data_IF_602758351864
#
_entry.id   IF_602758351864
#
_cell.length_a   1.000
_cell.length_b   1.000
_cell.length_c   1.000
_cell.angle_alpha   90.00
_cell.angle_beta   90.00
_cell.angle_gamma   90.00
#
_symmetry.space_group_name_H-M   'P 1'
#
loop_
_entity.id
_entity.type
_entity.pdbx_description
1 polymer ?
#
# COMPACT_ATOMS: atom_id res chain seq x y z
N UNK A 1 -13.30 -56.33 -22.81
CA UNK A 1 -12.22 -55.01 -22.95
C UNK A 1 -13.83 -53.84 -22.94
N UNK A 2 -13.41 -52.61 -22.01
CA UNK A 2 -14.36 -51.44 -22.34
C UNK A 2 -14.37 -51.19 -23.60
N UNK A 3 -15.20 -51.79 -24.55
CA UNK A 3 -15.61 -51.53 -25.92
C UNK A 3 -15.65 -49.53 -26.12
N UNK A 4 -15.32 -48.93 -26.06
CA UNK A 4 -15.43 -47.71 -26.22
C UNK A 4 -15.70 -47.50 -28.05
N UNK A 5 -17.29 -47.06 -27.93
CA UNK A 5 -17.52 -46.39 -29.11
C UNK A 5 -17.26 -45.36 -30.08
N UNK A 6 -16.28 -44.72 -30.17
CA UNK A 6 -15.09 -43.89 -30.64
C UNK A 6 -14.01 -44.01 -29.91
N UNK A 7 -12.98 -44.78 -29.96
CA UNK A 7 -11.46 -44.87 -29.52
C UNK A 7 -10.90 -43.71 -29.42
N UNK A 8 -11.21 -43.13 -30.62
CA UNK A 8 -10.53 -41.60 -31.05
C UNK A 8 -11.09 -40.19 -29.74
N UNK A 9 -12.41 -40.39 -29.48
CA UNK A 9 -12.99 -39.47 -28.36
C UNK A 9 -12.50 -39.58 -26.68
N UNK A 10 -12.85 -38.86 -26.27
CA UNK A 10 -12.66 -38.14 -24.54
C UNK A 10 -13.72 -38.82 -24.15
N UNK A 11 -13.18 -39.82 -23.14
CA UNK A 11 -14.20 -41.00 -22.39
C UNK A 11 -15.48 -39.80 -21.49
N UNK A 12 -16.89 -40.58 -21.00
CA UNK A 12 -17.43 -39.48 -20.25
C UNK A 12 -17.48 -38.79 -19.22
N UNK A 13 -16.36 -39.41 -18.95
CA UNK A 13 -15.56 -39.25 -17.81
C UNK A 13 -14.72 -38.19 -17.66
N UNK A 14 -14.11 -38.17 -18.60
CA UNK A 14 -13.36 -36.84 -18.97
C UNK A 14 -14.04 -35.70 -19.51
N UNK A 15 -15.13 -35.73 -20.43
CA UNK A 15 -16.02 -35.13 -20.61
C UNK A 15 -16.78 -34.08 -19.47
N UNK A 16 -16.72 -35.13 -17.95
CA UNK A 16 -17.51 -34.47 -16.98
C UNK A 16 -16.68 -33.58 -16.36
N UNK A 17 -15.37 -34.37 -16.03
CA UNK A 17 -14.02 -33.26 -15.48
C UNK A 17 -13.98 -31.81 -16.05
N UNK A 18 -14.37 -32.10 -17.60
CA UNK A 18 -14.11 -30.57 -18.73
C UNK A 18 -15.49 -29.84 -18.30
N UNK A 19 -16.63 -30.03 -18.42
CA UNK A 19 -17.38 -29.48 -17.68
C UNK A 19 -17.15 -29.01 -16.49
N UNK A 20 -17.05 -29.71 -15.12
CA UNK A 20 -16.77 -29.08 -13.94
C UNK A 20 -15.74 -28.06 -13.95
N UNK A 21 -14.39 -28.40 -14.44
CA UNK A 21 -13.42 -27.88 -14.56
C UNK A 21 -14.05 -25.88 -15.13
N UNK A 22 -14.73 -25.93 -16.32
CA UNK A 22 -15.31 -25.03 -16.98
C UNK A 22 -16.02 -24.45 -16.01
N UNK A 23 -17.23 -24.92 -15.33
CA UNK A 23 -17.68 -24.37 -14.49
C UNK A 23 -17.74 -23.51 -13.32
N UNK A 24 -16.61 -24.07 -12.73
CA UNK A 24 -15.78 -23.53 -11.60
C UNK A 24 -14.85 -22.16 -12.29
N UNK A 25 -14.15 -22.02 -13.53
CA UNK A 25 -13.83 -21.14 -13.61
C UNK A 25 -14.62 -20.01 -14.16
N UNK A 26 -16.03 -20.66 -14.94
CA UNK A 26 -17.15 -19.23 -15.02
C UNK A 26 -17.64 -18.47 -13.87
N UNK A 27 -18.06 -19.73 -12.83
CA UNK A 27 -18.31 -18.94 -11.56
C UNK A 27 -17.58 -18.13 -10.94
N UNK A 28 -15.95 -17.92 -10.75
CA UNK A 28 -15.05 -17.09 -10.46
C UNK A 28 -15.19 -15.97 -11.47
N UNK A 29 -15.33 -16.38 -12.72
CA UNK A 29 -15.30 -14.90 -13.59
C UNK A 29 -16.52 -14.53 -13.37
N UNK A 30 -17.87 -14.61 -13.19
CA UNK A 30 -19.04 -14.07 -12.45
C UNK A 30 -18.60 -13.23 -11.25
N UNK A 31 -18.19 -14.03 -10.32
CA UNK A 31 -17.81 -13.53 -9.50
C UNK A 31 -16.95 -11.89 -9.24
N UNK A 32 -16.00 -12.19 -10.25
CA UNK A 32 -14.94 -11.06 -10.38
C UNK A 32 -15.75 -9.81 -11.37
N UNK A 33 -16.63 -10.21 -12.23
CA UNK A 33 -17.61 -9.02 -12.48
C UNK A 33 -18.30 -8.66 -11.74
N UNK A 34 -19.14 -9.17 -10.63
CA UNK A 34 -20.03 -8.43 -10.17
C UNK A 34 -19.13 -7.31 -9.16
N UNK A 35 -17.92 -7.57 -8.71
CA UNK A 35 -17.31 -6.78 -7.95
C UNK A 35 -17.12 -5.58 -8.76
N UNK A 36 -16.24 -6.03 -9.70
CA UNK A 36 -15.77 -4.59 -10.80
C UNK A 36 -17.06 -3.87 -10.64
N UNK A 37 -18.30 -4.25 -11.31
CA UNK A 37 -19.55 -3.34 -11.05
C UNK A 37 -19.88 -2.71 -9.97
N UNK A 38 -19.48 -3.47 -9.05
CA UNK A 38 -20.23 -2.82 -7.73
C UNK A 38 -19.50 -1.44 -7.19
N UNK A 39 -17.99 -2.37 -7.36
CA UNK A 39 -16.89 -1.34 -6.27
C UNK A 39 -16.20 -0.41 -7.17
N UNK A 40 -16.15 -0.02 -8.21
CA UNK A 40 -15.92 0.55 -10.09
C UNK A 40 -14.34 0.24 -9.95
N UNK A 41 -14.01 -1.01 -9.96
CA UNK A 41 -12.68 -1.66 -10.10
C UNK A 41 -12.24 -1.62 -11.53
N UNK A 42 -11.01 -1.33 -12.01
CA UNK A 42 -11.02 -1.30 -13.09
C UNK A 42 -10.89 -3.01 -13.59
N UNK A 43 -11.50 -3.62 -15.02
CA UNK A 43 -11.54 -4.99 -15.51
C UNK A 43 -9.87 -5.63 -15.18
N UNK A 44 -8.74 -4.34 -15.47
CA UNK A 44 -7.66 -5.21 -15.68
C UNK A 44 -6.89 -5.32 -14.61
N UNK A 45 -7.58 -4.44 -13.27
CA UNK A 45 -7.19 -5.01 -11.76
C UNK A 45 -7.80 -5.99 -11.54
N UNK A 46 -9.10 -6.35 -11.78
CA UNK A 46 -9.76 -7.63 -11.05
C UNK A 46 -9.25 -8.68 -12.00
N UNK A 47 -8.39 -8.88 -12.81
CA UNK A 47 -8.08 -9.73 -13.56
C UNK A 47 -6.84 -10.27 -12.57
N UNK A 48 -5.77 -9.17 -12.42
CA UNK A 48 -4.94 -9.33 -11.22
C UNK A 48 -4.90 -9.47 -9.90
N UNK A 49 -6.65 -9.66 -9.53
CA UNK A 49 -6.63 -9.94 -8.08
C UNK A 49 -7.39 -8.95 -7.43
N UNK A 50 -7.31 -7.60 -7.49
CA UNK A 50 -7.90 -6.40 -6.74
C UNK A 50 -9.48 -7.05 -6.88
N UNK A 51 -9.91 -6.58 -5.35
CA UNK A 51 -11.07 -6.75 -4.87
C UNK A 51 -11.66 -5.76 -4.13
N UNK A 52 -13.05 -5.36 -3.72
CA UNK A 52 -13.40 -4.55 -2.54
C UNK A 52 -12.29 -4.28 -1.17
N UNK A 53 -11.33 -3.50 -1.40
CA UNK A 53 -10.93 -3.17 0.25
C UNK A 53 -9.09 -3.84 -0.26
N UNK A 54 -8.79 -4.41 -1.51
CA UNK A 54 -7.59 -4.94 -1.74
C UNK A 54 -7.17 -4.60 -3.28
N UNK A 55 -5.98 -3.66 -3.08
CA UNK A 55 -5.63 -3.28 -4.40
C UNK A 55 -4.83 -4.68 -5.00
N UNK A 56 -4.15 -4.60 -6.44
CA UNK A 56 -3.98 -5.51 -7.43
C UNK A 56 -2.85 -5.72 -6.92
N UNK A 57 -2.43 -7.19 -6.70
CA UNK A 57 -0.87 -7.67 -6.52
C UNK A 57 0.02 -7.49 -7.42
N UNK A 58 -0.16 -6.79 -8.78
CA UNK A 58 0.87 -6.30 -9.95
C UNK A 58 0.70 -5.67 -10.56
N UNK A 59 1.33 -5.00 -11.02
CA UNK A 59 0.81 -4.14 -12.30
C UNK A 59 0.96 -2.47 -11.73
N UNK A 60 0.74 -1.58 -12.58
CA UNK A 60 1.08 -0.06 -12.45
C UNK A 60 0.45 0.39 -11.05
N UNK A 61 -0.95 -0.01 -10.80
CA UNK A 61 -2.08 0.55 -9.56
C UNK A 61 -1.60 -0.83 -8.67
N UNK A 62 -0.52 -1.60 -8.13
CA UNK A 62 -0.24 -2.26 -6.92
C UNK A 62 0.66 -2.21 -5.77
N UNK A 63 -0.02 -2.15 -4.90
CA UNK A 63 0.80 -1.15 -3.79
C UNK A 63 1.88 -1.33 -4.03
N UNK A 64 2.80 -0.38 -3.43
CA UNK A 64 4.32 -0.30 -3.30
C UNK A 64 4.63 -0.70 -1.40
N UNK A 65 5.36 -1.63 -1.46
CA UNK A 65 6.06 -1.92 -0.03
C UNK A 65 6.13 -0.38 0.55
N UNK A 66 5.93 -0.37 2.09
CA UNK A 66 6.29 0.72 2.65
C UNK A 66 7.88 1.04 2.66
N UNK A 67 8.65 0.01 2.42
CA UNK A 67 10.03 -0.48 2.59
C UNK A 67 10.83 0.27 1.00
N UNK A 68 9.84 -0.09 0.27
CA UNK A 68 10.03 0.83 -1.05
C UNK A 68 9.50 1.78 -1.73
N UNK A 69 8.56 2.20 -0.88
CA UNK A 69 7.95 3.71 -0.60
C UNK A 69 8.85 4.98 -0.51
N UNK A 70 9.43 4.47 0.96
CA UNK A 70 10.74 5.23 1.94
C UNK A 70 11.85 5.59 0.91
N UNK A 71 12.01 3.99 0.19
CA UNK A 71 13.55 4.25 -0.20
C UNK A 71 13.40 4.98 -1.65
N UNK A 72 12.05 4.91 -1.81
CA UNK A 72 11.78 5.95 -3.59
C UNK A 72 11.73 7.81 -2.98
N UNK A 73 11.73 7.48 -2.03
CA UNK A 73 10.83 9.17 -1.37
C UNK A 73 12.27 9.38 -0.85
N UNK A 74 13.10 8.92 -0.39
CA UNK A 74 14.67 9.40 -0.06
C UNK A 74 15.73 9.38 -1.49
N UNK A 75 15.34 8.73 -2.18
CA UNK A 75 16.37 8.35 -3.94
C UNK A 75 15.64 10.15 -4.74
N UNK A 76 14.71 10.60 -4.37
CA UNK A 76 13.98 11.43 -5.07
C UNK A 76 14.31 12.75 -4.16
N UNK A 77 14.49 13.20 -2.80
CA UNK A 77 14.87 14.05 -2.17
C UNK A 77 16.68 14.47 -2.29
N UNK A 78 17.20 13.29 -2.85
CA UNK A 78 18.84 13.21 -3.18
C UNK A 78 18.62 14.03 -4.76
N UNK A 79 18.01 13.26 -5.31
CA UNK A 79 17.50 13.95 -6.70
C UNK A 79 17.09 15.20 -7.03
N UNK A 80 16.46 15.69 -6.29
CA UNK A 80 15.82 17.04 -6.10
C UNK A 80 17.18 17.90 -5.53
N UNK A 81 17.67 17.62 -4.31
CA UNK A 81 19.00 18.12 -3.80
C UNK A 81 19.95 18.40 -4.83
N UNK A 82 20.33 17.27 -5.86
CA UNK A 82 20.92 17.58 -6.99
C UNK A 82 21.08 18.60 -8.18
N UNK A 83 19.65 18.09 -8.36
CA UNK A 83 19.16 19.42 -9.38
C UNK A 83 19.17 20.96 -8.80
N UNK A 84 18.75 20.97 -7.67
CA UNK A 84 18.79 22.56 -7.26
C UNK A 84 20.30 22.83 -7.09
N UNK A 85 21.28 21.89 -6.83
CA UNK A 85 22.88 22.58 -6.93
C UNK A 85 23.29 22.47 -8.56
N UNK A 86 22.96 21.87 -9.24
CA UNK A 86 22.90 21.86 -10.49
C UNK A 86 22.31 23.06 -11.34
N UNK A 87 21.06 23.74 -10.78
CA UNK A 87 20.21 24.84 -11.51
C UNK A 87 20.72 25.41 -10.68
N UNK A 88 22.05 25.80 -9.85
CA UNK A 88 22.33 26.70 -9.36
C UNK A 88 22.17 28.42 -9.37
N UNK A 89 21.43 29.07 -9.62
CA UNK A 89 21.45 30.37 -9.09
C UNK A 89 20.04 30.87 -8.54
N UNK A 90 20.17 30.62 -6.87
CA UNK A 90 19.18 31.25 -6.25
C UNK A 90 20.11 31.86 -5.19
N UNK A 91 20.51 33.29 -5.60
CA UNK A 91 21.38 34.04 -4.60
C UNK A 91 20.76 34.05 -3.49
N UNK A 92 22.17 33.58 -2.85
CA UNK A 92 22.22 33.76 -1.00
C UNK A 92 22.13 35.52 -0.64
N UNK A 93 20.71 35.66 -0.72
CA UNK A 93 20.12 36.95 0.18
C UNK A 93 20.61 36.52 2.06
N UNK A 94 21.90 36.71 1.96
CA UNK A 94 22.19 36.98 3.40
C UNK A 94 20.92 38.26 4.44
N UNK A 95 20.42 37.56 5.23
CA UNK A 95 19.45 37.92 6.36
C UNK A 95 20.59 37.19 7.33
N UNK A 96 21.68 37.92 7.78
CA UNK A 96 21.96 38.04 8.81
C UNK A 96 20.65 38.02 10.10
N UNK A 97 20.58 37.09 11.58
CA UNK A 97 20.14 37.72 12.31
C UNK A 97 19.29 36.44 13.11
N UNK A 98 19.16 35.92 14.17
CA UNK A 98 18.00 35.45 14.82
C UNK A 98 17.91 34.14 14.77
N UNK A 99 17.85 32.90 15.51
CA UNK A 99 17.24 32.42 15.90
C UNK A 99 18.10 30.95 17.10
N UNK A 100 18.51 31.76 18.22
CA UNK A 100 18.60 31.58 19.28
C UNK A 100 17.59 30.79 20.22
N UNK A 101 16.27 30.38 19.73
CA UNK A 101 15.36 30.20 19.93
C UNK A 101 15.05 28.91 20.46
N UNK A 102 16.09 27.87 20.03
CA UNK A 102 15.52 26.40 20.42
C UNK A 102 16.70 26.09 21.70
N UNK A 103 17.11 26.75 21.78
CA UNK A 103 18.14 26.32 23.18
C UNK A 103 16.68 26.88 24.54
N UNK A 104 15.89 27.38 25.03
CA UNK A 104 15.18 27.86 26.04
C UNK A 104 13.32 27.07 25.89
N UNK A 105 13.60 26.19 24.03
CA UNK A 105 12.11 26.03 24.46
C UNK A 105 12.38 23.70 25.14
N UNK A 106 13.66 23.69 25.14
CA UNK A 106 14.32 22.61 25.80
C UNK A 106 14.13 22.35 27.20
N UNK A 107 14.00 23.40 27.60
CA UNK A 107 14.17 23.54 29.08
C UNK A 107 13.44 23.67 30.15
N UNK A 108 12.27 24.51 29.17
CA UNK A 108 10.67 24.30 29.92
C UNK A 108 9.86 23.49 29.58
N UNK A 109 10.19 22.29 28.53
CA UNK A 109 9.61 21.06 28.82
C UNK A 109 10.17 20.06 29.48
N UNK A 110 11.74 20.19 29.94
CA UNK A 110 11.73 18.71 31.04
C UNK A 110 11.82 19.23 32.41
N UNK A 111 11.24 20.57 33.02
CA UNK A 111 10.97 21.06 34.19
C UNK A 111 9.33 20.88 34.75
N UNK A 112 8.65 21.07 33.34
CA UNK A 112 7.34 20.79 33.52
C UNK A 112 6.94 19.03 33.93
N UNK A 113 7.36 18.33 33.59
CA UNK A 113 6.97 17.11 33.50
C UNK A 113 7.13 16.36 34.99
N UNK A 114 8.12 16.98 36.38
CA UNK A 114 8.32 16.36 37.37
C UNK A 114 7.78 17.08 38.59
N UNK A 115 6.79 17.92 38.39
CA UNK A 115 6.56 18.34 39.73
C UNK A 115 5.10 18.28 39.49
N UNK A 116 4.63 17.43 38.89
CA UNK A 116 2.59 17.30 39.00
C UNK A 116 2.88 15.92 39.95
N UNK A 117 3.58 15.44 40.24
CA UNK A 117 2.73 13.76 41.28
C UNK A 117 3.18 13.69 42.65
N UNK A 118 3.50 15.06 43.22
CA UNK A 118 3.75 15.57 45.02
C UNK A 118 2.57 15.79 45.72
N UNK A 119 1.44 16.07 44.97
CA UNK A 119 0.40 16.61 45.43
C UNK A 119 -0.90 16.08 45.56
N UNK A 120 -0.90 15.13 46.37
CA UNK A 120 -2.58 14.06 46.45
C UNK A 120 -2.47 12.82 47.52
N UNK A 121 -1.36 13.10 48.39
CA UNK A 121 -1.12 11.86 49.23
C UNK A 121 -1.26 12.60 50.95
N UNK A 122 -1.83 13.78 50.71
CA UNK A 122 -2.39 13.91 52.54
C UNK A 122 -3.72 13.92 52.86
N UNK A 123 -4.61 13.71 52.36
CA UNK A 123 -5.98 14.42 52.81
C UNK A 123 -6.69 12.53 52.96
N UNK A 124 -5.79 11.56 53.35
CA UNK A 124 -6.70 10.42 54.35
C UNK A 124 -6.38 10.60 55.70
N UNK A 125 -7.12 11.55 56.41
CA UNK A 125 -7.71 10.95 57.55
C UNK A 125 -9.18 11.12 58.46
#
# INVERSE_FOLDING_TARGET
MPSVKNPNGPSKNRLAARTATARKHSAKQLARKTQVEQHKISKADARRGARAGLLPTSGPNAAVSAKKMRKLERKMGYALKRKMEAEGEVEMKDVSGETDAKATKQQKKKGADGEEMAVDMDNIS
#
